data_IF_022355785787
#
_entry.id   IF_022355785787
#
_cell.length_a   1.000
_cell.length_b   1.000
_cell.length_c   1.000
_cell.angle_alpha   90.00
_cell.angle_beta   90.00
_cell.angle_gamma   90.00
#
_symmetry.space_group_name_H-M   'P 1'
#
loop_
_entity.id
_entity.type
_entity.pdbx_description
1 polymer ?
#
# COMPACT_ATOMS: atom_id res chain seq x y z
N UNK A 1 -117.99 46.81 -20.77
CA UNK A 1 -117.57 47.54 -22.64
C UNK A 1 -116.12 47.01 -22.17
N UNK A 2 -115.04 46.15 -22.78
CA UNK A 2 -113.45 45.87 -22.98
C UNK A 2 -112.65 45.49 -21.30
N UNK A 3 -112.77 44.71 -21.23
CA UNK A 3 -111.13 43.60 -21.73
C UNK A 3 -109.66 44.27 -21.33
N UNK A 4 -109.03 42.70 -20.93
CA UNK A 4 -107.59 42.44 -20.64
C UNK A 4 -106.63 43.24 -20.42
N UNK A 5 -105.55 42.73 -19.69
CA UNK A 5 -104.49 42.65 -19.98
C UNK A 5 -103.22 41.67 -18.45
N UNK A 6 -102.94 40.93 -18.85
CA UNK A 6 -102.16 40.04 -17.86
C UNK A 6 -100.90 40.41 -17.11
N UNK A 7 -100.42 39.30 -16.22
CA UNK A 7 -99.16 39.05 -15.56
C UNK A 7 -98.18 40.47 -15.63
N UNK A 8 -97.96 40.21 -14.25
CA UNK A 8 -96.39 39.61 -13.79
C UNK A 8 -95.93 39.32 -12.38
N UNK A 9 -95.76 38.29 -12.12
CA UNK A 9 -93.98 38.05 -10.75
C UNK A 9 -94.49 38.24 -9.74
N UNK A 10 -94.90 37.10 -8.57
CA UNK A 10 -93.96 36.30 -7.43
C UNK A 10 -93.01 37.52 -6.25
N UNK A 11 -93.64 37.49 -5.46
CA UNK A 11 -92.70 36.61 -4.41
C UNK A 11 -93.71 37.55 -3.31
N UNK A 12 -93.84 36.59 -1.77
CA UNK A 12 -94.67 36.94 -0.75
C UNK A 12 -93.40 37.09 0.50
N UNK A 13 -93.30 38.14 0.70
CA UNK A 13 -92.90 38.72 2.37
C UNK A 13 -93.54 37.66 3.49
N UNK A 14 -92.87 36.60 3.83
CA UNK A 14 -93.50 35.84 5.09
C UNK A 14 -92.38 36.80 6.30
N UNK A 15 -93.04 36.98 7.55
CA UNK A 15 -93.08 37.23 9.08
C UNK A 15 -91.99 36.41 9.72
N UNK A 16 -90.46 37.63 9.92
CA UNK A 16 -89.99 36.68 10.79
C UNK A 16 -90.12 36.53 12.33
N UNK A 17 -90.55 35.55 11.94
CA UNK A 17 -90.48 34.39 13.50
C UNK A 17 -88.74 34.24 13.87
N UNK A 18 -88.13 35.09 14.91
CA UNK A 18 -87.13 34.32 15.79
C UNK A 18 -87.24 32.81 16.34
N UNK A 19 -86.32 32.02 15.53
CA UNK A 19 -85.64 30.53 16.25
C UNK A 19 -84.53 30.50 16.69
N UNK A 20 -84.00 31.21 18.23
CA UNK A 20 -82.91 30.73 18.69
C UNK A 20 -83.55 28.82 18.59
N UNK A 21 -82.70 28.27 18.30
CA UNK A 21 -82.83 26.75 17.91
C UNK A 21 -81.95 26.56 19.12
N UNK A 22 -82.51 26.20 20.97
CA UNK A 22 -81.69 26.02 21.98
C UNK A 22 -81.57 24.46 21.30
N UNK A 23 -80.60 23.69 21.87
CA UNK A 23 -79.95 22.12 21.82
C UNK A 23 -80.78 21.79 22.57
N UNK A 24 -81.96 21.22 21.75
CA UNK A 24 -82.50 19.83 22.89
C UNK A 24 -81.29 19.24 24.12
N UNK A 25 -81.60 18.75 25.40
CA UNK A 25 -80.90 17.94 25.98
C UNK A 25 -80.82 16.36 25.48
N UNK A 26 -79.64 15.78 25.85
CA UNK A 26 -79.91 14.71 24.59
C UNK A 26 -80.51 13.84 26.08
N UNK A 27 -80.93 12.76 25.89
CA UNK A 27 -81.90 11.35 26.82
C UNK A 27 -80.85 10.98 27.41
N UNK A 28 -80.66 10.20 28.61
CA UNK A 28 -79.94 9.67 29.28
C UNK A 28 -79.31 8.20 28.86
N UNK A 29 -80.36 7.74 27.67
CA UNK A 29 -79.74 6.73 26.84
C UNK A 29 -78.66 7.43 25.93
N UNK A 30 -78.86 8.52 25.00
CA UNK A 30 -77.79 8.78 24.10
C UNK A 30 -76.26 9.63 24.82
N UNK A 31 -76.40 9.83 26.35
CA UNK A 31 -75.19 9.72 26.92
C UNK A 31 -74.91 8.14 27.33
N UNK A 32 -75.58 7.39 27.73
CA UNK A 32 -75.41 6.12 28.13
C UNK A 32 -74.59 5.77 26.70
N UNK A 33 -75.09 5.70 25.48
CA UNK A 33 -74.50 4.96 24.39
C UNK A 33 -73.24 5.86 23.51
N UNK A 34 -72.97 7.02 24.21
CA UNK A 34 -72.12 7.90 23.80
C UNK A 34 -70.77 7.70 24.79
N UNK A 35 -71.37 7.34 26.34
CA UNK A 35 -70.24 6.80 27.12
C UNK A 35 -69.68 5.26 26.41
N UNK A 36 -70.48 4.36 26.34
CA UNK A 36 -70.13 2.70 25.70
C UNK A 36 -69.15 3.34 24.57
N UNK A 37 -69.42 3.68 23.83
CA UNK A 37 -68.89 4.63 22.69
C UNK A 37 -67.66 4.51 22.91
N UNK A 38 -67.26 5.33 23.67
CA UNK A 38 -66.22 6.50 24.46
C UNK A 38 -65.41 5.26 25.42
N UNK A 39 -65.83 4.59 26.08
CA UNK A 39 -65.29 3.13 26.57
C UNK A 39 -64.66 1.69 25.64
N UNK A 40 -65.69 1.83 24.67
CA UNK A 40 -65.09 1.01 23.49
C UNK A 40 -64.07 1.15 22.88
N UNK A 41 -63.80 3.24 22.44
CA UNK A 41 -63.21 3.24 21.63
C UNK A 41 -61.75 3.69 22.39
N UNK A 42 -61.91 3.60 23.83
CA UNK A 42 -60.98 3.67 24.47
C UNK A 42 -59.91 2.69 25.14
N UNK A 43 -60.88 0.94 24.83
CA UNK A 43 -60.56 -0.29 25.28
C UNK A 43 -59.70 -0.50 23.47
N UNK A 44 -60.05 -0.41 22.80
CA UNK A 44 -59.42 -0.65 21.47
C UNK A 44 -58.25 0.32 21.17
N UNK A 45 -58.10 1.18 22.11
CA UNK A 45 -56.34 1.83 22.03
C UNK A 45 -55.53 1.52 23.35
N UNK A 46 -55.85 0.21 24.05
CA UNK A 46 -54.83 -0.45 24.79
C UNK A 46 -54.33 -1.48 23.98
N UNK A 47 -53.21 -1.20 23.05
CA UNK A 47 -52.62 -1.36 22.35
C UNK A 47 -51.45 -2.65 23.08
N UNK A 48 -51.37 -3.86 23.15
CA UNK A 48 -50.98 -4.52 23.52
C UNK A 48 -49.11 -4.07 24.06
N UNK A 49 -48.57 -4.38 24.71
CA UNK A 49 -47.43 -3.61 25.34
C UNK A 49 -46.30 -3.76 24.42
N UNK A 50 -46.86 -4.64 22.77
CA UNK A 50 -45.76 -5.31 21.68
C UNK A 50 -45.77 -4.06 20.58
N UNK A 51 -47.02 -3.27 20.46
CA UNK A 51 -46.85 -1.99 19.91
C UNK A 51 -46.39 -0.94 20.40
N UNK A 52 -45.55 -0.83 20.90
CA UNK A 52 -44.42 0.05 20.91
C UNK A 52 -43.27 -0.49 19.71
N UNK A 53 -44.16 -0.06 18.67
CA UNK A 53 -42.99 0.18 17.27
C UNK A 53 -42.41 1.10 18.40
N UNK A 54 -41.05 1.06 17.87
CA UNK A 54 -39.83 1.97 17.94
C UNK A 54 -39.65 3.42 17.37
N UNK A 55 -40.68 4.47 17.66
CA UNK A 55 -40.76 5.72 17.44
C UNK A 55 -39.55 5.74 18.11
N UNK A 56 -38.14 4.92 18.48
CA UNK A 56 -37.38 5.36 19.16
C UNK A 56 -36.36 5.90 18.17
N UNK A 57 -35.75 7.32 17.82
CA UNK A 57 -35.40 8.32 16.90
C UNK A 57 -35.20 7.33 15.50
N UNK A 58 -35.83 7.69 14.36
CA UNK A 58 -35.45 7.88 13.26
C UNK A 58 -34.18 8.86 13.52
N UNK A 59 -33.54 7.84 13.12
CA UNK A 59 -31.19 8.54 13.42
C UNK A 59 -31.43 9.30 12.68
N UNK A 60 -30.86 11.07 13.59
CA UNK A 60 -30.43 12.38 12.74
C UNK A 60 -29.78 12.50 11.82
N UNK A 61 -29.39 10.99 11.77
CA UNK A 61 -28.11 11.27 10.73
C UNK A 61 -28.68 11.18 9.03
N UNK A 62 -28.18 12.31 8.02
CA UNK A 62 -28.69 12.40 6.83
C UNK A 62 -28.57 11.14 6.36
N UNK A 63 -29.42 11.04 4.87
CA UNK A 63 -29.16 9.51 4.06
C UNK A 63 -27.68 10.03 3.14
N UNK A 64 -27.03 8.78 2.82
CA UNK A 64 -25.58 8.86 2.78
C UNK A 64 -24.60 9.15 3.39
N UNK A 65 -24.81 9.26 4.76
CA UNK A 65 -24.02 9.47 5.98
C UNK A 65 -23.41 8.07 6.02
N UNK A 66 -22.03 7.87 5.89
CA UNK A 66 -20.97 6.70 6.00
C UNK A 66 -20.84 6.81 7.32
N UNK A 67 -20.76 5.37 8.06
CA UNK A 67 -20.17 5.05 9.40
C UNK A 67 -19.43 3.75 9.50
N UNK A 68 -18.35 3.79 10.67
CA UNK A 68 -17.81 2.57 11.35
C UNK A 68 -18.83 1.61 11.64
N UNK A 69 -19.12 0.91 11.73
CA UNK A 69 -19.63 -0.42 12.20
C UNK A 69 -19.01 -1.72 12.24
N UNK A 70 -18.99 -1.92 13.87
CA UNK A 70 -18.30 -3.19 14.45
C UNK A 70 -19.08 -4.40 14.56
N UNK A 71 -20.62 -4.32 14.41
CA UNK A 71 -21.67 -5.34 14.59
C UNK A 71 -21.56 -6.43 13.20
N UNK A 72 -22.28 -7.58 13.06
CA UNK A 72 -22.60 -8.45 12.10
C UNK A 72 -23.38 -7.56 11.01
N UNK A 73 -22.98 -7.71 9.58
CA UNK A 73 -24.17 -6.64 8.64
C UNK A 73 -25.24 -7.58 8.67
N UNK A 74 -25.81 -8.18 8.67
CA UNK A 74 -26.95 -9.33 8.75
C UNK A 74 -28.02 -8.38 9.58
N UNK A 75 -27.66 -8.05 11.03
CA UNK A 75 -28.29 -6.96 11.72
C UNK A 75 -28.44 -6.06 11.62
N UNK A 76 -27.98 -4.71 10.36
CA UNK A 76 -28.36 -3.67 9.81
C UNK A 76 -28.65 -3.65 8.66
N UNK A 77 -28.71 -4.64 7.64
CA UNK A 77 -28.87 -4.77 6.44
C UNK A 77 -31.01 -5.43 6.55
N UNK A 78 -30.75 -5.85 7.71
CA UNK A 78 -32.58 -6.02 7.76
C UNK A 78 -33.57 -5.00 7.41
N UNK A 79 -34.90 -5.14 7.52
CA UNK A 79 -35.82 -4.37 6.80
C UNK A 79 -36.53 -2.88 8.17
N UNK A 80 -35.95 -3.51 8.88
CA UNK A 80 -35.66 -2.05 10.32
C UNK A 80 -34.78 -1.49 10.36
N UNK A 81 -33.57 -1.83 9.72
CA UNK A 81 -32.42 -0.92 9.70
C UNK A 81 -32.17 -0.25 8.72
N UNK A 82 -32.53 0.39 7.96
CA UNK A 82 -31.83 1.15 6.27
C UNK A 82 -30.52 1.29 6.32
N UNK A 83 -29.66 0.34 6.27
CA UNK A 83 -28.37 0.60 6.27
C UNK A 83 -27.64 -0.44 5.30
N UNK A 84 -27.08 -0.33 4.53
CA UNK A 84 -26.51 -1.19 3.89
C UNK A 84 -24.62 -1.35 3.45
N UNK A 85 -23.84 -2.32 3.25
CA UNK A 85 -22.64 -2.09 3.45
C UNK A 85 -21.95 -1.66 2.27
N UNK A 86 -20.82 -0.98 2.35
CA UNK A 86 -20.33 -0.43 1.69
C UNK A 86 -19.18 -1.16 0.85
N UNK A 87 -19.69 -2.58 0.05
CA UNK A 87 -18.80 -3.16 -0.78
C UNK A 87 -18.65 -2.95 -2.22
N UNK A 88 -19.37 -2.38 -2.73
CA UNK A 88 -19.22 -1.60 -4.36
C UNK A 88 -20.73 -2.63 -5.07
N UNK A 89 -21.51 -2.73 -4.03
CA UNK A 89 -22.64 -4.02 -4.32
C UNK A 89 -23.82 -3.11 -5.21
N UNK A 90 -24.52 -3.77 -6.02
CA UNK A 90 -25.94 -3.04 -7.03
C UNK A 90 -26.79 -2.91 -5.87
N UNK A 91 -27.45 -2.05 -5.79
CA UNK A 91 -28.97 -1.79 -5.18
C UNK A 91 -29.89 -1.24 -5.82
N UNK A 92 -31.53 -1.39 -5.66
CA UNK A 92 -32.46 -0.80 -6.57
C UNK A 92 -32.38 0.48 -6.02
N UNK A 93 -32.71 1.30 -7.18
CA UNK A 93 -33.22 2.42 -7.00
C UNK A 93 -34.67 2.65 -6.64
N UNK A 94 -35.48 1.88 -6.90
CA UNK A 94 -36.97 2.31 -6.06
C UNK A 94 -37.03 1.73 -4.78
N UNK A 95 -35.86 0.91 -4.27
CA UNK A 95 -36.15 0.38 -2.60
C UNK A 95 -35.44 1.55 -2.03
N UNK A 96 -34.40 1.48 -2.44
CA UNK A 96 -33.38 3.09 -2.29
C UNK A 96 -33.45 4.28 -2.53
N UNK A 97 -34.47 4.76 -2.92
CA UNK A 97 -34.75 5.85 -3.29
C UNK A 97 -34.52 7.15 -2.90
N UNK A 98 -34.44 7.45 -1.50
CA UNK A 98 -33.98 8.33 -0.78
C UNK A 98 -32.18 8.36 -0.69
N UNK A 99 -31.41 7.51 -1.21
CA UNK A 99 -29.91 7.33 -1.03
C UNK A 99 -29.66 7.70 -2.42
N UNK A 100 -30.43 7.00 -3.38
CA UNK A 100 -29.94 6.87 -4.60
C UNK A 100 -30.23 8.68 -5.57
N UNK A 101 -31.27 9.53 -4.59
CA UNK A 101 -31.52 11.02 -4.13
C UNK A 101 -30.00 11.66 -3.67
N UNK A 102 -29.47 11.43 -3.14
CA UNK A 102 -28.27 11.94 -2.45
C UNK A 102 -26.86 11.82 -3.50
N UNK A 103 -26.70 10.08 -3.36
CA UNK A 103 -25.25 9.28 -4.45
C UNK A 103 -25.19 9.50 -5.95
N UNK A 104 -26.43 9.07 -6.44
CA UNK A 104 -27.12 9.10 -7.57
C UNK A 104 -26.00 8.10 -8.37
N UNK A 105 -25.77 8.27 -9.33
CA UNK A 105 -24.53 7.22 -9.80
C UNK A 105 -23.16 7.93 -10.06
N UNK A 106 -22.82 8.32 -8.25
CA UNK A 106 -21.42 8.74 -8.60
C UNK A 106 -21.01 7.36 -8.25
N UNK A 107 -21.12 6.30 -7.69
CA UNK A 107 -19.95 5.14 -7.69
C UNK A 107 -20.37 3.94 -8.99
N UNK A 108 -21.12 4.58 -9.91
CA UNK A 108 -21.44 3.22 -11.12
C UNK A 108 -23.05 3.39 -10.76
N UNK A 109 -23.33 3.37 -12.20
CA UNK A 109 -24.63 3.43 -12.91
C UNK A 109 -25.46 2.28 -12.72
N UNK A 110 -24.92 1.10 -12.18
CA UNK A 110 -25.66 0.29 -11.95
C UNK A 110 -25.86 -0.97 -13.02
N UNK A 111 -27.16 -1.34 -13.19
CA UNK A 111 -27.29 -2.07 -14.47
C UNK A 111 -27.95 -0.91 -15.78
N UNK A 112 -27.66 0.49 -15.34
CA UNK A 112 -27.91 1.61 -16.31
C UNK A 112 -29.25 2.15 -15.93
N UNK A 113 -30.63 0.95 -15.45
CA UNK A 113 -31.84 1.65 -15.34
C UNK A 113 -32.91 1.42 -13.84
N UNK A 114 -32.45 0.35 -13.49
CA UNK A 114 -33.26 -0.31 -11.91
C UNK A 114 -32.14 -0.27 -11.02
N UNK A 115 -30.75 0.05 -11.08
CA UNK A 115 -30.27 -0.18 -9.97
C UNK A 115 -29.01 0.92 -10.34
N UNK A 116 -28.28 1.15 -8.85
CA UNK A 116 -27.03 2.25 -8.61
C UNK A 116 -26.22 1.37 -7.99
N UNK A 117 -24.78 1.61 -8.12
CA UNK A 117 -23.71 1.01 -7.28
C UNK A 117 -23.21 2.04 -5.61
N UNK A 118 -22.99 1.04 -4.58
CA UNK A 118 -22.60 1.87 -3.38
C UNK A 118 -21.33 2.37 -3.71
N UNK A 119 -21.02 2.88 -2.70
CA UNK A 119 -19.69 3.23 -2.35
C UNK A 119 -18.72 1.46 -1.69
N UNK A 120 -17.31 1.41 -2.20
CA UNK A 120 -16.29 0.21 -1.80
C UNK A 120 -15.47 0.90 -1.11
N UNK A 121 -15.84 0.58 0.11
CA UNK A 121 -14.43 0.26 1.14
C UNK A 121 -13.29 -1.21 1.08
N UNK A 122 -13.56 -1.86 1.17
CA UNK A 122 -12.77 -3.17 0.84
C UNK A 122 -11.50 -2.79 0.79
N UNK A 123 -10.54 -2.96 1.81
CA UNK A 123 -9.06 -2.81 2.09
C UNK A 123 -8.91 -1.53 1.53
N UNK A 124 -9.82 -0.39 2.13
CA UNK A 124 -9.48 1.08 1.63
C UNK A 124 -10.07 2.01 3.37
N UNK A 125 -9.20 3.06 3.00
CA UNK A 125 -9.54 3.79 4.23
C UNK A 125 -10.10 5.03 3.21
N UNK A 126 -11.42 5.88 4.31
CA UNK A 126 -11.60 7.14 3.73
C UNK A 126 -10.38 8.18 3.58
N UNK A 127 -10.01 9.09 2.18
CA UNK A 127 -9.87 10.47 2.81
C UNK A 127 -10.23 11.09 2.18
N UNK A 128 -10.00 12.09 2.86
CA UNK A 128 -10.78 13.39 2.32
C UNK A 128 -10.85 14.51 1.17
N UNK A 129 -11.76 14.61 -0.22
CA UNK A 129 -11.01 15.09 -1.05
C UNK A 129 -10.74 16.45 -0.67
N UNK A 130 -9.98 16.93 -2.24
CA UNK A 130 -9.15 18.24 -1.92
C UNK A 130 -9.38 18.35 -3.20
N UNK A 131 -8.43 19.53 -3.64
CA UNK A 131 -8.45 20.14 -5.33
C UNK A 131 -7.13 18.89 -6.06
N UNK A 132 -6.31 18.18 -5.31
CA UNK A 132 -5.82 17.32 -5.78
C UNK A 132 -6.34 15.73 -6.09
N UNK A 133 -7.44 15.67 -4.81
CA UNK A 133 -7.32 14.51 -5.19
C UNK A 133 -9.30 14.64 -5.04
N UNK A 134 -9.54 14.65 -5.89
CA UNK A 134 -10.76 14.63 -6.65
C UNK A 134 -12.03 13.47 -5.64
N UNK A 135 -13.06 13.72 -5.74
CA UNK A 135 -14.21 13.08 -5.15
C UNK A 135 -14.38 11.60 -6.02
N UNK A 136 -14.04 10.55 -5.22
CA UNK A 136 -14.11 9.19 -5.88
C UNK A 136 -12.50 8.36 -6.41
N UNK A 137 -11.41 10.11 -6.58
CA UNK A 137 -10.00 9.44 -6.31
C UNK A 137 -9.92 8.38 -5.67
N UNK A 138 -9.14 6.83 -6.27
CA UNK A 138 -8.60 6.32 -5.53
C UNK A 138 -7.20 6.39 -5.71
N UNK A 139 -6.59 5.90 -4.54
CA UNK A 139 -4.64 5.86 -4.92
C UNK A 139 -4.39 4.91 -3.28
N UNK A 140 -2.95 4.44 -3.13
CA UNK A 140 -2.44 3.67 -2.94
C UNK A 140 -2.09 2.46 -2.42
N UNK A 141 -1.64 1.67 -2.40
CA UNK A 141 -1.94 -0.54 -2.60
C UNK A 141 -1.63 -0.76 -1.07
N UNK A 142 -1.98 -2.13 -0.94
CA UNK A 142 -2.16 -2.73 -0.08
C UNK A 142 -0.42 -3.62 0.28
N UNK A 143 0.36 -3.52 -0.94
CA UNK A 143 1.83 -3.59 -0.76
C UNK A 143 2.24 -3.22 -1.93
N UNK A 144 3.62 -2.63 -1.67
CA UNK A 144 4.43 -1.98 -2.37
C UNK A 144 5.76 -2.43 -3.15
N UNK A 145 6.39 -2.60 -3.98
CA UNK A 145 7.74 -2.58 -4.22
C UNK A 145 8.32 -1.09 -4.56
N UNK A 146 9.55 -0.74 -3.56
CA UNK A 146 9.90 0.13 -3.80
C UNK A 146 10.84 0.93 -4.90
N UNK A 147 10.23 1.43 -5.68
CA UNK A 147 11.53 1.83 -6.94
C UNK A 147 12.73 3.03 -6.42
N UNK A 148 13.95 2.89 -7.20
CA UNK A 148 15.06 3.61 -6.92
C UNK A 148 14.63 5.06 -6.69
N UNK A 149 13.43 5.68 -7.36
CA UNK A 149 12.98 6.93 -7.48
C UNK A 149 12.01 7.37 -6.14
N UNK A 150 12.11 6.29 -4.93
CA UNK A 150 10.91 5.97 -3.56
C UNK A 150 12.51 5.75 -2.67
N UNK A 151 13.42 6.00 -3.06
CA UNK A 151 14.88 5.51 -2.08
C UNK A 151 15.55 7.29 -2.26
N UNK A 152 15.59 7.40 -0.57
CA UNK A 152 16.16 9.03 -0.73
C UNK A 152 18.09 7.85 -1.15
N UNK A 153 18.70 9.35 -1.59
CA UNK A 153 19.94 9.24 -2.30
C UNK A 153 21.09 8.49 -0.94
N UNK A 154 21.24 7.71 -1.41
CA UNK A 154 22.36 7.01 -0.50
C UNK A 154 23.25 6.07 -0.99
N UNK A 155 24.30 6.16 -0.45
CA UNK A 155 25.75 5.70 -0.69
C UNK A 155 26.16 4.61 -0.44
N UNK A 156 26.54 3.37 -0.96
CA UNK A 156 27.04 1.94 -0.36
C UNK A 156 28.93 2.07 0.06
N UNK A 157 29.14 1.71 1.20
CA UNK A 157 30.81 1.83 1.73
C UNK A 157 31.20 0.92 0.28
N UNK A 158 32.30 1.20 0.28
CA UNK A 158 33.24 0.25 -0.77
C UNK A 158 33.46 -1.21 -0.05
N UNK A 159 32.29 -1.93 -0.78
CA UNK A 159 32.62 -3.72 -0.07
C UNK A 159 33.13 -4.54 -0.26
N UNK A 160 33.65 -5.50 -0.22
CA UNK A 160 34.85 -6.55 -0.12
C UNK A 160 35.67 -6.49 -0.99
N UNK A 161 35.82 -5.76 -2.03
CA UNK A 161 36.60 -5.95 -3.31
C UNK A 161 37.59 -5.30 -2.33
N UNK A 162 38.88 -6.84 -2.42
CA UNK A 162 39.94 -6.67 -2.39
C UNK A 162 40.50 -7.36 -3.62
N UNK A 163 42.32 -6.89 -3.65
CA UNK A 163 42.80 -7.66 -4.41
C UNK A 163 43.17 -9.30 -3.50
N UNK A 164 43.46 -10.27 -4.27
CA UNK A 164 44.07 -10.96 -3.75
C UNK A 164 45.60 -11.15 -3.57
N UNK A 165 46.03 -11.58 -2.53
CA UNK A 165 47.41 -11.76 -2.50
C UNK A 165 47.85 -12.52 -3.80
N UNK A 166 48.82 -12.02 -4.44
CA UNK A 166 49.54 -13.22 -5.77
C UNK A 166 50.23 -14.13 -5.21
N UNK A 167 50.03 -14.67 -3.87
CA UNK A 167 51.20 -15.80 -3.41
C UNK A 167 52.39 -15.68 -3.51
N UNK A 168 53.32 -16.16 -2.32
CA UNK A 168 54.72 -16.25 -2.61
C UNK A 168 55.33 -16.51 -3.96
N UNK A 169 56.25 -15.32 -4.53
CA UNK A 169 56.54 -16.06 -5.92
C UNK A 169 58.46 -15.99 -5.74
N UNK A 170 58.88 -16.62 -6.31
CA UNK A 170 60.88 -17.11 -6.15
C UNK A 170 61.15 -16.99 -7.70
N UNK A 171 62.27 -15.98 -7.88
CA UNK A 171 62.96 -15.68 -8.95
C UNK A 171 64.17 -17.28 -9.36
N UNK A 172 64.33 -17.37 -10.37
CA UNK A 172 65.07 -18.25 -10.96
C UNK A 172 66.44 -17.12 -11.74
N UNK A 173 67.75 -17.68 -10.83
CA UNK A 173 68.61 -16.97 -11.40
C UNK A 173 69.20 -17.48 -12.43
N UNK A 174 70.37 -17.40 -13.43
CA UNK A 174 71.15 -18.15 -14.56
C UNK A 174 72.97 -17.69 -13.92
N UNK A 175 73.33 -18.92 -13.55
CA UNK A 175 75.02 -18.39 -13.70
C UNK A 175 75.57 -19.34 -14.75
N UNK A 176 75.83 -18.72 -15.94
CA UNK A 176 76.84 -19.50 -17.08
C UNK A 176 77.63 -20.20 -16.55
N UNK A 177 78.30 -20.21 -15.36
CA UNK A 177 79.24 -20.96 -15.28
C UNK A 177 80.54 -19.98 -15.57
N UNK A 178 81.48 -19.45 -14.40
CA UNK A 178 82.67 -19.30 -14.97
C UNK A 178 83.28 -20.51 -13.91
N UNK A 179 84.87 -19.86 -14.27
CA UNK A 179 86.12 -20.29 -13.79
C UNK A 179 86.25 -19.63 -12.50
N UNK A 180 86.74 -20.82 -10.77
CA UNK A 180 87.16 -20.29 -10.07
C UNK A 180 88.89 -20.19 -10.36
N UNK A 181 89.54 -20.17 -11.15
CA UNK A 181 90.91 -19.65 -11.71
C UNK A 181 91.74 -21.16 -11.64
N UNK A 182 91.03 -22.52 -11.62
CA UNK A 182 92.09 -23.36 -11.59
C UNK A 182 92.57 -24.11 -12.43
N UNK A 183 93.16 -23.25 -13.19
CA UNK A 183 93.72 -24.27 -14.47
C UNK A 183 94.70 -25.26 -14.11
N UNK A 184 94.56 -26.57 -14.08
CA UNK A 184 95.22 -27.88 -14.03
C UNK A 184 95.10 -28.00 -15.30
N UNK A 185 96.21 -26.99 -15.96
CA UNK A 185 96.69 -27.50 -17.65
C UNK A 185 98.06 -28.20 -17.01
N UNK A 186 97.43 -29.61 -17.17
CA UNK A 186 99.00 -30.84 -17.24
C UNK A 186 99.77 -30.47 -18.21
N UNK A 187 101.01 -29.57 -17.93
CA UNK A 187 101.79 -29.12 -19.48
C UNK A 187 102.74 -30.70 -19.87
N UNK A 188 102.25 -30.95 -20.75
CA UNK A 188 103.07 -32.31 -21.02
C UNK A 188 104.50 -32.12 -21.96
N UNK A 189 105.70 -32.27 -21.63
CA UNK A 189 106.94 -31.85 -21.56
C UNK A 189 107.73 -33.25 -22.40
N UNK A 190 108.30 -32.62 -23.26
CA UNK A 190 109.19 -34.11 -24.12
C UNK A 190 110.25 -34.60 -23.41
N UNK A 191 110.81 -35.44 -23.31
CA UNK A 191 111.91 -35.61 -22.21
C UNK A 191 113.18 -34.71 -22.42
N UNK A 192 113.40 -34.29 -21.51
CA UNK A 192 114.83 -33.33 -21.83
C UNK A 192 114.84 -32.59 -20.70
N UNK A 193 116.28 -31.84 -20.05
CA UNK A 193 116.44 -30.80 -18.93
C UNK A 193 115.75 -29.14 -19.41
N UNK A 194 114.82 -29.11 -18.60
CA UNK A 194 114.47 -27.46 -18.97
C UNK A 194 114.66 -26.72 -18.03
N UNK A 195 114.98 -25.30 -18.24
CA UNK A 195 115.27 -24.94 -16.82
C UNK A 195 113.94 -23.88 -17.05
N UNK A 196 112.84 -24.41 -15.64
CA UNK A 196 111.98 -23.99 -15.01
C UNK A 196 112.35 -22.58 -14.27
N UNK A 197 112.27 -21.28 -15.47
CA UNK A 197 112.42 -20.14 -14.34
C UNK A 197 110.90 -19.84 -13.48
N UNK A 198 111.42 -19.99 -12.25
CA UNK A 198 110.22 -19.63 -10.90
C UNK A 198 109.74 -17.89 -11.19
N UNK A 199 108.68 -17.76 -12.28
CA UNK A 199 107.94 -16.60 -12.95
C UNK A 199 106.82 -16.63 -12.85
N UNK A 200 106.19 -16.82 -11.80
CA UNK A 200 104.40 -17.33 -11.91
C UNK A 200 104.19 -18.39 -10.56
N UNK A 201 103.98 -16.37 -9.71
CA UNK A 201 103.22 -16.51 -8.50
C UNK A 201 102.19 -17.95 -8.12
N UNK A 202 102.19 -18.45 -7.32
CA UNK A 202 100.76 -19.36 -6.53
C UNK A 202 100.12 -18.57 -5.82
N UNK A 203 99.01 -17.73 -6.01
CA UNK A 203 98.36 -16.99 -4.77
C UNK A 203 98.14 -17.80 -4.06
N UNK A 204 98.32 -17.58 -3.05
CA UNK A 204 98.13 -18.48 -1.59
C UNK A 204 97.09 -18.23 -1.01
N UNK A 205 96.06 -19.40 -1.03
CA UNK A 205 95.02 -19.77 -0.81
C UNK A 205 94.91 -19.98 0.67
N UNK A 206 95.28 -18.75 1.66
CA UNK A 206 94.99 -19.13 3.20
C UNK A 206 94.42 -17.71 4.03
N UNK A 207 93.68 -17.41 3.05
CA UNK A 207 93.03 -15.82 3.55
C UNK A 207 91.29 -15.82 2.49
N UNK A 208 90.40 -15.21 3.79
CA UNK A 208 88.69 -15.09 3.46
C UNK A 208 88.98 -13.66 3.02
N UNK A 209 88.61 -14.11 1.78
CA UNK A 209 88.86 -13.27 0.82
C UNK A 209 87.33 -12.74 0.16
N UNK A 210 87.12 -11.88 -0.39
CA UNK A 210 85.65 -11.56 -0.46
C UNK A 210 85.62 -11.19 -2.10
N UNK A 211 85.62 -11.74 -3.44
CA UNK A 211 85.51 -11.56 -4.86
C UNK A 211 83.97 -10.58 -4.67
N UNK A 212 84.16 -9.21 -5.01
CA UNK A 212 83.24 -7.85 -4.99
C UNK A 212 83.41 -8.65 -6.70
N UNK A 213 82.02 -9.24 -7.16
CA UNK A 213 81.91 -8.99 -8.55
C UNK A 213 81.12 -7.72 -8.88
N UNK A 214 81.89 -6.76 -9.87
CA UNK A 214 81.18 -5.66 -10.60
C UNK A 214 80.17 -6.19 -11.35
N UNK A 215 78.52 -5.31 -11.18
CA UNK A 215 77.54 -5.84 -11.79
C UNK A 215 77.61 -5.51 -13.64
N UNK A 216 77.61 -6.90 -13.82
CA UNK A 216 78.10 -6.54 -15.46
C UNK A 216 79.37 -7.61 -16.03
N UNK A 217 80.44 -8.49 -14.87
CA UNK A 217 81.25 -8.99 -15.12
C UNK A 217 80.92 -10.43 -15.62
N UNK A 218 80.38 -10.94 -15.48
CA UNK A 218 79.79 -12.69 -15.78
C UNK A 218 78.41 -13.22 -16.00
N UNK A 219 78.04 -12.24 -16.56
CA UNK A 219 76.72 -12.52 -16.65
C UNK A 219 75.14 -13.10 -16.13
N UNK A 220 75.62 -13.57 -15.02
CA UNK A 220 74.43 -13.61 -13.77
C UNK A 220 73.63 -12.58 -13.86
N UNK A 221 72.33 -13.38 -14.11
CA UNK A 221 71.29 -11.85 -14.30
C UNK A 221 70.24 -12.88 -13.06
N UNK A 222 69.08 -11.54 -12.50
CA UNK A 222 68.61 -12.27 -11.88
C UNK A 222 67.11 -12.33 -13.26
N UNK A 223 66.70 -13.83 -13.05
CA UNK A 223 65.03 -13.43 -14.23
C UNK A 223 64.23 -12.87 -13.71
N UNK A 224 64.02 -11.88 -14.41
CA UNK A 224 62.24 -11.12 -14.33
C UNK A 224 61.11 -12.31 -13.67
N UNK A 225 60.22 -11.43 -12.62
CA UNK A 225 59.53 -12.78 -12.20
C UNK A 225 58.15 -13.30 -13.64
N UNK A 226 58.39 -12.06 -14.46
CA UNK A 226 57.23 -12.49 -15.39
C UNK A 226 56.00 -11.45 -15.22
N UNK A 227 55.58 -11.51 -15.95
CA UNK A 227 54.11 -10.77 -15.71
C UNK A 227 52.90 -11.69 -15.10
N UNK A 228 53.01 -11.08 -13.79
CA UNK A 228 51.79 -12.14 -12.77
C UNK A 228 50.39 -10.77 -13.04
N UNK A 229 49.01 -11.65 -12.41
CA UNK A 229 47.92 -10.83 -12.32
C UNK A 229 47.76 -11.38 -10.96
N UNK A 230 46.64 -10.77 -10.31
CA UNK A 230 46.17 -10.25 -9.25
C UNK A 230 44.61 -10.31 -10.11
N UNK A 231 43.82 -11.46 -8.79
CA UNK A 231 42.33 -11.43 -9.07
C UNK A 231 42.03 -10.55 -8.40
N UNK A 232 40.56 -9.94 -8.60
CA UNK A 232 39.99 -8.92 -7.63
C UNK A 232 39.16 -9.75 -7.09
N UNK A 233 38.91 -10.17 -6.04
CA UNK A 233 37.39 -10.98 -5.19
C UNK A 233 36.64 -10.06 -4.10
N UNK A 234 35.21 -10.34 -4.17
CA UNK A 234 34.38 -9.38 -3.46
C UNK A 234 33.49 -9.50 -4.31
N UNK A 235 32.60 -8.94 -3.16
CA UNK A 235 31.02 -8.30 -3.82
C UNK A 235 30.79 -6.75 -3.69
N UNK A 236 30.48 -5.91 -4.88
CA UNK A 236 29.22 -4.65 -4.32
C UNK A 236 27.89 -5.27 -3.53
N UNK A 237 27.75 -6.80 -3.71
CA UNK A 237 26.59 -7.12 -2.96
C UNK A 237 24.97 -7.14 -3.81
N UNK A 238 24.57 -8.01 -3.88
CA UNK A 238 23.07 -7.37 -4.46
C UNK A 238 22.02 -7.13 -3.16
N UNK A 239 21.10 -5.45 -3.55
CA UNK A 239 20.76 -5.18 -2.82
C UNK A 239 19.22 -5.02 -3.05
N UNK A 240 18.50 -5.19 -1.99
CA UNK A 240 16.95 -4.97 -2.09
C UNK A 240 15.88 -6.17 -2.99
N UNK A 241 16.50 -7.47 -3.59
CA UNK A 241 15.78 -8.32 -4.55
C UNK A 241 14.92 -7.94 -4.34
N UNK A 242 14.41 -6.69 -5.01
CA UNK A 242 12.89 -5.81 -5.63
C UNK A 242 11.60 -6.85 -5.15
N UNK A 243 11.88 -7.41 -3.55
CA UNK A 243 10.95 -8.19 -2.86
C UNK A 243 9.48 -7.00 -2.50
N UNK A 244 8.47 -6.94 -2.31
CA UNK A 244 7.47 -6.06 -2.41
C UNK A 244 7.00 -6.37 -0.32
N UNK A 245 6.77 -4.99 0.15
CA UNK A 245 6.76 -5.18 1.72
C UNK A 245 5.73 -4.39 1.87
N UNK A 246 4.84 -4.98 3.14
CA UNK A 246 3.63 -4.85 3.23
C UNK A 246 3.64 -3.00 3.64
N UNK A 247 3.21 -2.25 3.51
CA UNK A 247 3.07 -0.56 3.92
C UNK A 247 1.72 -0.06 4.51
N UNK A 248 1.43 -1.31 5.20
CA UNK A 248 0.08 -1.17 5.80
C UNK A 248 0.37 -1.31 7.62
N UNK A 249 0.33 0.49 8.37
CA UNK A 249 0.19 0.03 9.90
C UNK A 249 -0.20 -0.99 10.14
N UNK A 250 -0.32 -1.29 11.43
CA UNK A 250 -1.21 -2.44 12.43
C UNK A 250 -2.31 -1.49 12.27
N UNK A 251 -3.48 -2.59 11.91
CA UNK A 251 -4.88 -1.85 11.42
C UNK A 251 -5.70 -2.98 12.17
N UNK A 252 -7.14 -2.97 12.19
CA UNK A 252 -8.50 -3.64 12.71
C UNK A 252 -9.44 -3.37 11.59
N UNK A 253 -9.92 -4.28 10.74
CA UNK A 253 -10.81 -4.24 10.08
C UNK A 253 -11.98 -4.21 11.05
N UNK A 254 -13.13 -2.88 10.27
CA UNK A 254 -14.13 -2.34 10.42
C UNK A 254 -15.09 -2.13 9.42
N UNK A 255 -16.42 -2.66 9.39
CA UNK A 255 -17.44 -2.47 8.43
C UNK A 255 -17.57 -1.01 8.26
N UNK A 256 -17.62 -0.71 6.75
CA UNK A 256 -18.63 0.64 6.34
C UNK A 256 -19.57 0.38 6.31
N UNK A 257 -20.73 1.34 6.77
CA UNK A 257 -22.22 1.06 6.41
C UNK A 257 -22.43 2.56 5.74
N UNK A 258 -23.23 2.93 4.75
CA UNK A 258 -24.43 3.68 4.30
C UNK A 258 -25.68 3.95 5.33
N UNK A 259 -26.52 5.25 5.83
CA UNK A 259 -27.64 5.36 5.51
C UNK A 259 -28.29 5.42 4.36
N UNK A 260 -28.99 4.37 4.29
CA UNK A 260 -30.07 4.35 3.15
C UNK A 260 -31.07 5.03 2.77
#
# INVERSE_FOLDING_TARGET
PNQVRVDTNTIPTISSRSTKSAAEPKTTLEIVLLAIIIAVTIAAIAIPATVIIATTATSKLPVGTIILYSGTLSTVTSSDYKWLSCDGSQVSRTTYSALFNVIGITYGSGDGFNTFNLPDFRNRFPLGSDESSSLLATGGASTHTLTVAELPAHTHDTGTLATVAAGVHTHSYTDPGHDHGGTTGSATFASGSYSMTSGGGHGTDAGSHTHTIPNGAIGITIKSAGSHTHTIQGSTASEGSNQPFDIMPPYQTIHYIIRA
#
